data_IF_868875300503
#
_entry.id   IF_868875300503
#
_cell.length_a   1.000
_cell.length_b   1.000
_cell.length_c   1.000
_cell.angle_alpha   90.00
_cell.angle_beta   90.00
_cell.angle_gamma   90.00
#
_symmetry.space_group_name_H-M   'P 1'
#
loop_
_entity.id
_entity.type
_entity.pdbx_description
1 polymer ?
#
# COMPACT_ATOMS: atom_id res chain seq x y z
N UNK A 1 33.42 28.07 40.04
CA UNK A 1 31.70 27.95 40.81
C UNK A 1 31.45 28.87 39.54
N UNK A 2 30.53 28.38 38.56
CA UNK A 2 30.04 27.10 38.60
C UNK A 2 28.91 26.97 36.80
N UNK A 3 29.37 25.75 36.36
CA UNK A 3 28.29 24.91 35.49
C UNK A 3 28.28 26.07 33.71
N UNK A 4 29.32 25.55 33.14
CA UNK A 4 29.40 25.42 31.92
C UNK A 4 28.12 24.19 31.55
N UNK A 5 27.20 23.99 31.49
CA UNK A 5 26.13 23.22 30.67
C UNK A 5 26.43 23.07 29.08
N UNK A 6 27.25 21.86 29.11
CA UNK A 6 27.41 21.60 28.05
C UNK A 6 25.70 21.29 27.30
N UNK A 7 25.16 21.60 26.58
CA UNK A 7 24.25 20.99 26.10
C UNK A 7 24.37 19.56 25.24
N UNK A 8 23.62 18.42 25.31
CA UNK A 8 24.09 17.67 24.54
C UNK A 8 23.90 17.54 23.31
N UNK A 9 25.07 17.89 22.55
CA UNK A 9 25.27 18.17 21.13
C UNK A 9 24.52 17.15 20.32
N UNK A 10 23.69 17.58 19.44
CA UNK A 10 22.90 16.37 18.70
C UNK A 10 23.99 16.70 17.47
N UNK A 11 24.65 15.34 17.89
CA UNK A 11 25.78 15.05 16.57
C UNK A 11 25.69 15.30 15.38
N UNK A 12 26.16 16.32 14.81
CA UNK A 12 25.79 16.85 13.32
C UNK A 12 25.97 16.19 12.30
N UNK A 13 24.77 15.07 11.88
CA UNK A 13 24.67 14.26 10.80
C UNK A 13 25.10 14.76 9.67
N UNK A 14 26.58 13.66 9.08
CA UNK A 14 27.03 14.54 7.95
C UNK A 14 26.81 13.23 7.15
N UNK A 15 27.07 12.15 7.53
CA UNK A 15 27.10 10.54 6.59
C UNK A 15 25.57 9.76 7.05
N UNK A 16 25.13 9.97 5.96
CA UNK A 16 23.55 8.82 6.68
C UNK A 16 23.31 8.17 5.60
N UNK A 17 23.22 6.51 5.88
CA UNK A 17 22.12 5.37 5.16
C UNK A 17 20.75 5.48 5.83
N UNK A 18 19.86 5.55 4.68
CA UNK A 18 18.44 5.70 4.56
C UNK A 18 18.33 4.34 3.44
N UNK A 19 16.92 4.26 4.61
CA UNK A 19 16.40 2.41 4.46
C UNK A 19 14.81 2.89 3.92
N UNK A 20 14.40 3.17 2.83
CA UNK A 20 13.14 3.21 2.68
C UNK A 20 12.17 1.82 2.64
N UNK A 21 11.11 1.58 3.17
CA UNK A 21 10.73 0.67 3.11
C UNK A 21 8.81 1.20 2.37
N UNK A 22 8.50 0.56 1.12
CA UNK A 22 7.16 1.19 0.79
C UNK A 22 6.02 0.15 1.43
N UNK A 23 4.75 0.83 1.74
CA UNK A 23 3.78 -0.08 1.89
C UNK A 23 3.30 -1.00 0.50
N UNK A 24 2.18 -0.89 0.62
CA UNK A 24 1.60 -2.19 -0.05
C UNK A 24 1.64 -1.91 -1.41
N UNK A 25 2.74 -1.53 -2.31
CA UNK A 25 2.72 -0.54 -3.66
C UNK A 25 3.36 -1.46 -5.12
N UNK A 26 2.64 -1.90 -5.69
CA UNK A 26 3.06 -2.30 -6.69
C UNK A 26 3.74 -2.14 -7.85
N UNK A 27 4.49 -0.47 -7.46
CA UNK A 27 5.42 0.20 -8.80
C UNK A 27 6.53 -0.16 -8.56
N UNK A 28 7.19 0.12 -9.23
CA UNK A 28 8.86 -0.78 -10.21
C UNK A 28 9.50 0.22 -8.97
N UNK A 29 10.65 0.10 -8.80
CA UNK A 29 11.60 0.81 -7.73
C UNK A 29 12.09 1.81 -8.65
N UNK A 30 12.46 2.06 -9.94
CA UNK A 30 13.34 3.36 -10.76
C UNK A 30 11.92 4.41 -10.47
N UNK A 31 10.45 4.04 -10.05
CA UNK A 31 9.68 5.35 -9.90
C UNK A 31 9.84 6.26 -8.41
N UNK A 32 10.51 5.69 -7.79
CA UNK A 32 10.93 6.03 -6.77
C UNK A 32 11.77 6.67 -6.74
N UNK A 33 12.86 6.22 -7.04
CA UNK A 33 14.30 7.83 -8.02
C UNK A 33 13.55 8.61 -8.72
N UNK A 34 12.69 8.82 -9.82
CA UNK A 34 12.07 9.76 -10.32
C UNK A 34 10.97 10.71 -9.53
N UNK A 35 10.11 10.34 -8.24
CA UNK A 35 9.62 11.11 -7.92
C UNK A 35 10.40 11.62 -6.53
N UNK A 36 11.40 11.25 -6.17
CA UNK A 36 12.35 11.78 -5.15
C UNK A 36 12.98 12.62 -5.89
N UNK A 37 13.54 12.87 -7.22
CA UNK A 37 14.20 13.67 -8.30
C UNK A 37 13.37 15.05 -8.32
N UNK A 38 12.01 14.73 -8.79
CA UNK A 38 10.95 15.84 -9.02
C UNK A 38 10.78 16.61 -8.27
N UNK A 39 10.09 15.88 -6.99
CA UNK A 39 9.09 16.62 -5.51
C UNK A 39 10.06 16.74 -4.66
N UNK A 40 11.41 15.89 -4.52
CA UNK A 40 12.14 16.61 -3.60
C UNK A 40 13.31 18.04 -3.92
N UNK A 41 13.54 18.30 -5.48
CA UNK A 41 13.89 19.50 -5.92
C UNK A 41 12.75 20.48 -5.69
N UNK A 42 11.38 20.28 -6.16
CA UNK A 42 10.08 21.13 -5.52
C UNK A 42 10.46 21.27 -3.75
N UNK A 43 10.67 20.75 -3.17
CA UNK A 43 10.26 20.55 -1.54
C UNK A 43 11.85 21.76 -1.55
N UNK A 44 13.22 21.50 -2.00
CA UNK A 44 13.93 22.13 -2.04
C UNK A 44 14.34 23.65 -2.12
N UNK A 45 13.20 24.04 -3.22
CA UNK A 45 12.93 25.33 -3.37
C UNK A 45 11.88 26.12 -3.11
N UNK A 46 10.83 24.89 -2.22
CA UNK A 46 10.20 25.83 -1.18
C UNK A 46 10.60 26.44 0.17
N UNK A 47 11.41 24.84 0.68
CA UNK A 47 12.04 24.90 1.81
C UNK A 47 13.79 26.09 2.30
N UNK A 48 14.07 26.42 0.85
CA UNK A 48 15.34 26.86 0.73
C UNK A 48 16.50 26.16 0.78
N UNK A 49 16.67 25.26 0.89
CA UNK A 49 17.80 24.25 1.14
C UNK A 49 18.20 23.50 -0.09
N UNK A 50 19.47 23.31 -0.52
CA UNK A 50 20.10 22.98 -1.39
C UNK A 50 20.06 21.61 -1.87
N UNK A 51 19.83 20.65 -2.77
CA UNK A 51 19.50 19.51 -3.07
C UNK A 51 20.01 18.85 -4.23
N UNK A 52 20.97 17.87 -3.98
CA UNK A 52 21.61 17.61 -5.42
C UNK A 52 21.02 16.11 -5.39
N UNK A 53 21.03 15.36 -6.65
CA UNK A 53 20.62 13.77 -6.45
C UNK A 53 21.72 13.41 -7.39
N UNK A 54 22.58 12.44 -6.87
CA UNK A 54 23.48 11.74 -7.23
C UNK A 54 23.38 10.44 -7.97
N UNK A 55 23.95 9.64 -8.49
CA UNK A 55 23.53 8.32 -8.92
C UNK A 55 23.71 7.39 -7.51
N UNK A 56 23.66 6.35 -8.01
CA UNK A 56 24.03 5.23 -6.54
C UNK A 56 25.48 4.72 -6.18
N UNK A 57 25.61 5.01 -4.96
CA UNK A 57 27.21 4.02 -4.86
C UNK A 57 27.04 2.64 -5.58
N UNK A 58 28.57 1.89 -5.82
CA UNK A 58 28.55 0.98 -6.45
C UNK A 58 28.18 -0.38 -5.27
N UNK A 59 27.26 -0.83 -5.96
CA UNK A 59 26.78 -1.97 -4.94
C UNK A 59 25.44 -2.82 -4.40
N UNK A 60 24.76 -1.16 -4.75
CA UNK A 60 22.99 -1.65 -4.13
C UNK A 60 21.84 -1.53 -4.89
N UNK A 61 21.31 -2.17 -4.59
CA UNK A 61 20.05 -3.13 -5.91
C UNK A 61 18.78 -2.06 -6.08
N UNK A 62 18.58 -1.21 -5.51
CA UNK A 62 17.64 0.14 -5.85
C UNK A 62 18.21 1.03 -5.24
N UNK A 63 18.92 2.62 -5.48
CA UNK A 63 19.25 3.60 -4.71
C UNK A 63 19.60 4.89 -5.58
N UNK A 64 20.17 5.47 -4.70
CA UNK A 64 20.35 6.76 -5.15
C UNK A 64 21.31 7.76 -4.27
N UNK A 65 22.14 8.26 -4.05
CA UNK A 65 23.05 9.50 -3.20
C UNK A 65 22.01 10.87 -3.72
N UNK A 66 22.04 11.47 -2.24
CA UNK A 66 21.47 12.58 -2.00
C UNK A 66 22.70 13.71 -1.38
N UNK A 67 23.23 14.58 -1.82
CA UNK A 67 24.03 15.60 -0.92
C UNK A 67 22.75 16.97 -0.67
N UNK A 68 22.57 17.51 0.17
CA UNK A 68 21.75 18.59 1.10
C UNK A 68 22.69 19.61 1.58
N UNK A 69 22.24 20.36 1.17
CA UNK A 69 22.53 22.06 2.16
C UNK A 69 21.46 22.43 3.41
N UNK A 70 21.62 21.74 4.13
CA UNK A 70 20.07 22.55 5.08
C UNK A 70 21.08 23.25 6.39
N UNK A 71 20.21 24.50 6.72
CA UNK A 71 20.64 25.27 7.60
C UNK A 71 22.35 25.34 7.97
N UNK A 72 22.87 25.61 6.89
CA UNK A 72 24.62 25.34 6.85
C UNK A 72 25.51 24.13 7.06
N UNK A 73 24.61 22.91 7.22
CA UNK A 73 25.34 22.08 7.56
C UNK A 73 25.11 20.98 6.24
N UNK A 74 25.98 20.35 5.96
CA UNK A 74 26.05 19.27 4.62
C UNK A 74 25.79 18.21 5.22
N UNK A 75 25.04 17.19 4.43
CA UNK A 75 24.34 15.77 4.78
C UNK A 75 25.17 15.14 3.59
N UNK A 76 25.42 14.33 3.08
CA UNK A 76 25.54 13.10 2.20
C UNK A 76 24.67 11.73 2.72
N UNK A 77 23.66 11.92 2.13
CA UNK A 77 22.55 10.66 2.03
C UNK A 77 22.63 9.09 1.37
N UNK A 78 23.22 8.13 1.93
CA UNK A 78 22.82 7.14 0.75
C UNK A 78 21.73 6.31 1.08
N UNK A 79 20.50 6.54 -0.02
CA UNK A 79 19.16 6.17 -0.26
C UNK A 79 18.85 4.83 -1.03
N UNK A 80 18.28 3.90 0.01
CA UNK A 80 17.99 2.76 -0.45
C UNK A 80 16.74 2.10 -0.23
N UNK A 81 15.93 1.51 -1.63
CA UNK A 81 14.53 1.03 -1.27
C UNK A 81 14.09 -0.13 -1.45
N UNK A 82 13.82 -0.14 -0.22
CA UNK A 82 13.56 -1.85 0.36
C UNK A 82 12.56 -2.66 -0.52
N UNK A 83 12.45 -2.94 -1.74
CA UNK A 83 11.15 -3.20 -2.44
C UNK A 83 10.34 -4.49 -2.53
N UNK A 84 9.19 -4.80 -2.07
CA UNK A 84 8.79 -6.47 -1.71
C UNK A 84 7.32 -5.93 -2.96
N UNK A 85 7.65 -5.06 -3.95
CA UNK A 85 6.24 -4.70 -5.07
C UNK A 85 5.91 -6.23 -5.58
N UNK A 86 7.22 -7.17 -5.68
CA UNK A 86 6.98 -8.66 -6.18
C UNK A 86 5.66 -9.50 -5.58
N UNK A 87 5.71 -9.18 -4.02
CA UNK A 87 4.98 -10.25 -3.37
C UNK A 87 3.64 -9.16 -3.42
N UNK A 88 3.72 -7.87 -3.75
CA UNK A 88 2.47 -7.34 -3.39
C UNK A 88 1.86 -7.75 -4.55
N UNK A 89 2.67 -7.33 -6.16
CA UNK A 89 1.99 -8.08 -7.08
C UNK A 89 1.48 -9.37 -7.49
N UNK A 90 1.85 -10.11 -6.49
CA UNK A 90 1.50 -11.73 -6.45
C UNK A 90 0.39 -11.58 -5.74
N UNK A 91 0.39 -11.07 -4.99
CA UNK A 91 -1.33 -10.97 -3.55
C UNK A 91 -2.39 -10.58 -4.65
N UNK A 92 -2.28 -9.06 -5.80
CA UNK A 92 -3.27 -8.81 -6.21
C UNK A 92 -3.94 -9.71 -7.07
N UNK A 93 -5.32 -10.12 -6.81
CA UNK A 93 -6.22 -11.04 -7.30
C UNK A 93 -6.57 -10.46 -8.24
N UNK A 94 -6.52 -10.91 -9.73
CA UNK A 94 -7.08 -10.62 -10.58
C UNK A 94 -8.73 -10.37 -10.89
N UNK A 95 -9.34 -11.23 -10.56
CA UNK A 95 -10.61 -11.14 -10.69
C UNK A 95 -12.15 -10.45 -9.29
N UNK A 96 -13.10 -9.57 -10.50
CA UNK A 96 -13.91 -9.13 -10.00
C UNK A 96 -14.71 -10.11 -8.78
N UNK A 97 -14.89 -11.38 -8.67
CA UNK A 97 -15.61 -12.04 -7.99
C UNK A 97 -14.15 -12.37 -7.17
N UNK A 98 -13.29 -12.76 -6.94
CA UNK A 98 -12.31 -12.54 -6.40
C UNK A 98 -11.97 -11.48 -4.92
N UNK A 99 -12.21 -10.59 -5.48
CA UNK A 99 -12.20 -8.89 -4.63
C UNK A 99 -13.48 -9.01 -3.61
N UNK A 100 -14.52 -9.76 -4.18
CA UNK A 100 -15.49 -9.83 -3.93
C UNK A 100 -15.81 -10.81 -2.68
N UNK A 101 -14.50 -11.81 -2.81
CA UNK A 101 -14.84 -13.41 -1.39
C UNK A 101 -13.60 -12.95 -0.83
N UNK A 102 -12.78 -11.83 -1.17
CA UNK A 102 -11.44 -11.61 -0.04
C UNK A 102 -12.40 -10.22 1.06
N UNK A 103 -12.97 -9.85 0.31
CA UNK A 103 -13.83 -8.56 1.38
C UNK A 103 -14.52 -9.57 2.20
N UNK A 104 -15.86 -10.26 1.98
CA UNK A 104 -16.22 -11.68 2.62
C UNK A 104 -15.28 -12.18 3.72
N UNK A 105 -14.27 -12.41 3.43
CA UNK A 105 -13.14 -13.21 3.75
C UNK A 105 -12.38 -12.50 5.52
N UNK A 106 -11.99 -11.09 5.08
CA UNK A 106 -11.73 -10.21 5.52
C UNK A 106 -12.51 -9.55 6.49
N UNK A 107 -13.88 -9.36 6.21
CA UNK A 107 -14.91 -8.70 7.02
C UNK A 107 -15.56 -9.93 8.21
N UNK A 108 -15.10 -11.44 7.83
CA UNK A 108 -15.29 -12.61 8.28
C UNK A 108 -14.13 -12.79 9.17
N UNK A 109 -13.06 -12.47 9.06
CA UNK A 109 -11.94 -12.76 10.38
C UNK A 109 -12.00 -11.34 10.80
N UNK A 110 -12.07 -10.16 10.19
CA UNK A 110 -12.50 -8.60 11.82
C UNK A 110 -13.68 -8.73 12.83
N UNK A 111 -14.59 -9.71 11.78
CA UNK A 111 -16.06 -9.87 12.78
C UNK A 111 -15.82 -11.61 14.02
N UNK A 112 -14.65 -12.20 13.21
CA UNK A 112 -15.03 -13.28 14.36
C UNK A 112 -13.27 -13.08 15.69
N UNK A 113 -12.40 -12.30 15.02
CA UNK A 113 -11.32 -11.65 16.37
C UNK A 113 -11.89 -10.47 17.17
N UNK A 114 -13.40 -10.10 16.98
CA UNK A 114 -13.47 -8.95 17.30
C UNK A 114 -12.88 -7.61 16.96
N UNK A 115 -11.95 -7.70 15.78
CA UNK A 115 -10.78 -6.19 15.08
C UNK A 115 -12.08 -5.59 14.53
N UNK A 116 -13.43 -5.63 14.39
CA UNK A 116 -14.43 -5.00 14.30
C UNK A 116 -14.73 -3.58 15.32
N UNK A 117 -14.78 -4.61 16.16
CA UNK A 117 -15.28 -4.10 17.77
C UNK A 117 -14.39 -2.64 17.85
N UNK A 118 -12.61 -3.22 17.94
CA UNK A 118 -11.83 -2.40 18.46
C UNK A 118 -11.73 -0.91 17.05
N UNK A 119 -12.41 -1.64 16.24
CA UNK A 119 -12.02 -0.45 15.09
C UNK A 119 -12.69 0.53 15.60
N UNK A 120 -14.05 0.22 15.58
CA UNK A 120 -14.70 1.16 15.90
C UNK A 120 -14.63 2.36 17.40
N UNK A 121 -13.71 1.76 18.37
CA UNK A 121 -13.19 2.49 18.80
C UNK A 121 -12.28 3.42 18.67
N UNK A 122 -11.71 3.43 17.69
CA UNK A 122 -10.44 4.31 17.34
C UNK A 122 -11.78 5.34 16.70
N UNK A 123 -10.50 6.53 16.71
CA UNK A 123 -11.07 8.35 15.89
C UNK A 123 -11.99 7.52 14.39
N UNK A 124 -12.84 8.95 14.66
CA UNK A 124 -13.60 8.30 13.79
C UNK A 124 -13.28 8.49 12.02
N UNK A 125 -11.95 9.59 11.72
CA UNK A 125 -11.12 9.38 10.26
C UNK A 125 -10.77 7.96 10.31
N UNK A 126 -9.75 6.98 11.07
CA UNK A 126 -9.24 5.57 10.65
C UNK A 126 -10.61 4.95 10.37
N UNK A 127 -11.54 4.96 11.12
CA UNK A 127 -12.74 3.79 10.76
C UNK A 127 -12.93 4.13 9.32
N UNK A 128 -13.43 5.49 9.23
CA UNK A 128 -14.03 5.42 7.53
C UNK A 128 -13.15 5.48 6.48
N UNK A 129 -11.91 5.17 6.78
CA UNK A 129 -10.97 4.82 5.71
C UNK A 129 -10.58 3.65 5.86
N UNK A 130 -10.81 3.04 7.07
CA UNK A 130 -11.28 1.13 6.90
C UNK A 130 -12.51 0.24 6.59
N UNK A 131 -13.61 1.10 5.93
CA UNK A 131 -14.67 0.59 5.85
C UNK A 131 -14.85 1.32 4.59
N UNK A 132 -14.23 2.41 4.08
CA UNK A 132 -13.94 2.66 2.41
C UNK A 132 -14.32 1.61 1.36
N UNK A 133 -12.90 1.03 1.56
CA UNK A 133 -13.40 -0.15 0.09
C UNK A 133 -14.52 -0.86 0.11
N UNK A 134 -14.84 -1.38 1.48
CA UNK A 134 -16.29 -2.51 1.75
C UNK A 134 -17.64 -1.69 0.81
N UNK A 135 -17.46 -0.22 1.93
CA UNK A 135 -18.69 0.55 1.64
C UNK A 135 -18.77 0.57 0.03
N UNK A 136 -17.97 1.16 -0.63
CA UNK A 136 -17.78 1.39 -1.87
C UNK A 136 -17.73 0.11 -3.31
N UNK A 137 -17.28 -1.21 -2.64
CA UNK A 137 -17.43 -2.20 -3.72
C UNK A 137 -19.09 -2.66 -2.99
N UNK A 138 -19.68 -2.54 -2.02
CA UNK A 138 -21.26 -2.84 -1.94
C UNK A 138 -22.05 -1.95 -2.70
N UNK A 139 -21.54 -0.60 -3.04
CA UNK A 139 -22.27 0.58 -3.40
C UNK A 139 -22.47 -0.05 -5.48
N UNK A 140 -21.09 0.02 -5.34
CA UNK A 140 -21.09 -1.14 -7.14
C UNK A 140 -21.26 -2.00 -7.33
N UNK A 141 -21.51 -3.09 -6.37
CA UNK A 141 -22.40 -4.06 -6.83
C UNK A 141 -24.08 -3.94 -6.84
N UNK A 142 -24.63 -2.98 -5.93
CA UNK A 142 -25.79 -2.58 -6.15
C UNK A 142 -26.18 -1.46 -7.09
N UNK A 143 -25.35 -0.76 -7.91
CA UNK A 143 -25.39 -0.08 -9.01
C UNK A 143 -25.11 -1.14 -10.07
N UNK A 144 -24.71 -1.79 -9.87
CA UNK A 144 -24.26 -3.07 -11.35
C UNK A 144 -26.02 -4.18 -11.18
N UNK A 145 -26.26 -4.30 -10.06
CA UNK A 145 -27.30 -5.14 -10.11
C UNK A 145 -28.92 -4.38 -10.42
N UNK A 146 -29.00 -3.09 -9.91
CA UNK A 146 -29.83 -2.18 -10.77
C UNK A 146 -30.01 -2.02 -12.14
N UNK A 147 -28.44 -1.82 -12.73
CA UNK A 147 -28.52 -1.39 -14.06
C UNK A 147 -29.23 -3.11 -14.78
N UNK A 148 -28.67 -4.00 -14.12
CA UNK A 148 -29.11 -5.29 -14.74
C UNK A 148 -30.49 -5.96 -15.10
N UNK A 149 -31.37 -5.00 -13.92
CA UNK A 149 -33.03 -4.96 -13.48
C UNK A 149 -32.90 -4.24 -14.69
N UNK A 150 -32.85 -2.75 -14.78
CA UNK A 150 -33.20 -1.95 -15.73
C UNK A 150 -33.03 -2.61 -17.22
N UNK A 151 -32.33 -3.44 -17.01
CA UNK A 151 -32.00 -3.96 -19.01
C UNK A 151 -32.46 -5.12 -19.27
N UNK A 152 -32.99 -5.67 -17.98
CA UNK A 152 -33.86 -6.56 -18.36
C UNK A 152 -35.40 -6.69 -18.52
N UNK A 153 -35.85 -5.72 -17.85
CA UNK A 153 -37.38 -4.89 -17.95
C UNK A 153 -37.62 -4.43 -18.88
N UNK A 154 -36.05 -3.26 -19.56
CA UNK A 154 -36.02 -2.57 -21.45
C UNK A 154 -36.60 -4.03 -22.38
N UNK A 155 -34.93 -5.06 -22.07
CA UNK A 155 -35.70 -6.06 -22.93
C UNK A 155 -36.48 -6.88 -22.89
N UNK A 156 -37.20 -7.12 -21.54
CA UNK A 156 -38.46 -8.16 -21.81
C UNK A 156 -39.38 -7.19 -21.91
N UNK A 157 -39.35 -5.77 -21.46
CA UNK A 157 -40.54 -5.55 -22.26
C UNK A 157 -40.87 -5.21 -23.51
N UNK A 158 -39.93 -4.42 -24.11
CA UNK A 158 -39.70 -4.31 -25.70
C UNK A 158 -39.70 -5.72 -26.58
N UNK A 159 -39.60 -7.30 -26.06
CA UNK A 159 -39.73 -8.31 -26.86
C UNK A 159 -41.71 -8.57 -26.26
N UNK A 160 -42.35 -8.35 -25.35
CA UNK A 160 -43.61 -8.27 -24.94
C UNK A 160 -44.33 -7.70 -25.81
N UNK A 161 -43.78 -6.45 -26.43
CA UNK A 161 -44.54 -6.15 -27.91
C UNK A 161 -44.89 -6.39 -28.66
N UNK A 162 -44.29 -7.91 -29.43
CA UNK A 162 -44.29 -8.45 -30.23
C UNK A 162 -45.81 -9.56 -30.40
N UNK A 163 -45.97 -9.53 -31.05
CA UNK A 163 -47.78 -10.12 -31.25
C UNK A 163 -48.06 -11.36 -31.57
N UNK A 164 -46.85 -12.20 -30.64
CA UNK A 164 -46.42 -13.62 -30.59
C UNK A 164 -46.66 -13.93 -28.69
N UNK A 165 -47.48 -14.93 -28.82
CA UNK A 165 -47.43 -15.29 -27.05
C UNK A 165 -47.17 -16.75 -27.32
N UNK A 166 -47.30 -17.27 -25.72
CA UNK A 166 -47.32 -18.65 -25.17
C UNK A 166 -46.21 -18.97 -24.82
N UNK A 167 -46.13 -19.88 -23.76
CA UNK A 167 -44.84 -20.43 -23.16
C UNK A 167 -43.56 -20.63 -24.09
N UNK A 168 -43.31 -21.04 -24.65
CA UNK A 168 -42.50 -20.45 -25.66
C UNK A 168 -41.73 -19.35 -25.71
N UNK A 169 -42.45 -18.78 -25.58
CA UNK A 169 -41.85 -17.35 -25.97
C UNK A 169 -41.79 -16.55 -24.58
N UNK A 170 -42.56 -17.23 -23.77
CA UNK A 170 -42.31 -16.32 -22.26
C UNK A 170 -40.75 -17.05 -22.29
N UNK A 171 -40.49 -18.71 -21.95
CA UNK A 171 -38.76 -18.81 -22.06
C UNK A 171 -37.87 -18.40 -22.62
N UNK A 172 -38.38 -18.14 -24.08
CA UNK A 172 -36.90 -16.59 -24.91
C UNK A 172 -37.23 -16.02 -24.18
N UNK A 173 -37.85 -14.66 -24.11
CA UNK A 173 -38.34 -13.17 -23.02
C UNK A 173 -37.13 -13.35 -21.88
N UNK A 174 -37.62 -14.05 -21.02
CA UNK A 174 -36.98 -14.71 -19.82
C UNK A 174 -35.29 -14.76 -19.45
N UNK A 175 -35.19 -15.55 -20.71
CA UNK A 175 -33.36 -15.85 -21.37
C UNK A 175 -32.74 -15.12 -21.45
N UNK A 176 -33.91 -14.08 -22.77
CA UNK A 176 -32.68 -12.81 -23.20
C UNK A 176 -32.92 -11.46 -22.36
N UNK A 177 -33.90 -11.56 -21.39
CA UNK A 177 -34.10 -10.49 -20.48
C UNK A 177 -32.77 -11.10 -19.20
N UNK A 178 -33.07 -11.76 -18.93
CA UNK A 178 -31.54 -12.32 -17.87
C UNK A 178 -29.88 -12.76 -18.51
N UNK A 179 -29.79 -12.46 -19.88
CA UNK A 179 -28.96 -12.14 -20.59
C UNK A 179 -28.42 -10.57 -20.44
N UNK A 180 -29.26 -9.91 -20.96
CA UNK A 180 -29.54 -8.80 -20.86
C UNK A 180 -29.20 -7.90 -19.05
N UNK A 181 -29.37 -8.63 -18.31
CA UNK A 181 -28.87 -8.48 -17.01
C UNK A 181 -28.09 -8.73 -16.61
N UNK A 182 -27.47 -9.79 -17.12
CA UNK A 182 -26.02 -10.27 -16.33
C UNK A 182 -25.04 -9.69 -17.43
N UNK A 183 -24.77 -8.89 -18.70
CA UNK A 183 -24.33 -8.32 -19.54
C UNK A 183 -24.13 -6.77 -18.88
N UNK A 184 -25.45 -6.01 -18.83
CA UNK A 184 -25.14 -5.06 -18.00
C UNK A 184 -24.63 -4.90 -16.70
N UNK A 185 -24.72 -5.81 -15.64
CA UNK A 185 -24.16 -6.09 -14.72
C UNK A 185 -22.38 -6.21 -14.97
N UNK A 186 -22.00 -7.07 -15.75
CA UNK A 186 -20.59 -7.54 -15.47
C UNK A 186 -20.09 -6.41 -16.38
N UNK A 187 -20.90 -5.66 -17.16
CA UNK A 187 -20.59 -4.44 -17.75
C UNK A 187 -19.62 -3.45 -17.08
N UNK A 188 -20.83 -3.27 -15.99
CA UNK A 188 -21.02 -2.03 -15.05
C UNK A 188 -19.81 -2.34 -13.64
N UNK A 189 -19.69 -3.68 -13.25
CA UNK A 189 -18.53 -3.56 -12.51
C UNK A 189 -16.82 -3.57 -13.02
N UNK A 190 -17.17 -4.10 -14.30
CA UNK A 190 -15.77 -3.66 -15.24
C UNK A 190 -15.46 -2.25 -15.33
N UNK A 191 -16.32 -1.60 -15.77
CA UNK A 191 -16.51 -0.26 -15.78
C UNK A 191 -15.92 0.29 -14.13
N UNK A 192 -16.48 0.23 -13.62
CA UNK A 192 -16.14 0.39 -11.99
C UNK A 192 -14.62 -0.01 -11.83
N UNK A 193 -14.12 -1.25 -12.05
CA UNK A 193 -12.88 -1.82 -12.14
C UNK A 193 -11.62 -0.54 -12.90
N UNK A 194 -12.05 -0.54 -14.06
CA UNK A 194 -11.24 0.15 -15.30
C UNK A 194 -10.69 1.51 -14.35
N UNK A 195 -11.85 2.26 -13.73
CA UNK A 195 -11.67 3.51 -12.86
C UNK A 195 -11.02 3.33 -11.00
N UNK A 196 -10.54 2.09 -10.83
CA UNK A 196 -9.67 1.67 -9.69
C UNK A 196 -8.87 2.42 -9.52
N UNK A 197 -8.06 3.50 -10.34
CA UNK A 197 -7.21 4.17 -10.33
C UNK A 197 -7.70 5.46 -9.47
N UNK A 198 -8.64 5.60 -9.72
CA UNK A 198 -9.32 7.13 -9.04
C UNK A 198 -10.04 6.62 -7.70
N UNK A 199 -10.86 5.57 -7.77
CA UNK A 199 -11.69 4.66 -6.48
C UNK A 199 -11.03 4.23 -5.59
N UNK A 200 -9.77 3.65 -5.64
CA UNK A 200 -8.86 2.77 -4.84
C UNK A 200 -10.02 1.57 -3.93
N UNK A 201 -10.87 1.21 -4.60
CA UNK A 201 -11.21 -0.15 -3.95
C UNK A 201 -10.78 -0.96 -4.15
N UNK A 202 -10.85 -2.15 -5.03
CA UNK A 202 -9.97 -3.05 -5.54
C UNK A 202 -8.50 -2.88 -4.98
N UNK A 203 -8.02 -1.73 -4.94
CA UNK A 203 -6.40 -1.48 -4.52
C UNK A 203 -6.85 -1.96 -2.83
N UNK A 204 -7.47 -0.69 -1.99
CA UNK A 204 -7.07 -0.94 -0.81
C UNK A 204 -7.74 -2.68 -0.10
N UNK A 205 -8.92 -2.90 -1.20
CA UNK A 205 -9.50 -4.29 -0.82
C UNK A 205 -8.69 -5.25 -0.54
N UNK A 206 -7.41 -5.47 -1.45
CA UNK A 206 -6.31 -6.08 -1.60
C UNK A 206 -5.20 -6.35 -0.23
N UNK A 207 -4.88 -4.93 -0.21
CA UNK A 207 -4.08 -4.34 0.91
C UNK A 207 -4.58 -5.04 2.25
N UNK A 208 -5.91 -5.25 2.56
CA UNK A 208 -6.24 -5.01 3.53
C UNK A 208 -6.75 -6.69 3.77
N UNK A 209 -7.12 -7.45 2.41
CA UNK A 209 -6.86 -9.16 2.68
C UNK A 209 -5.62 -9.33 2.62
N UNK A 210 -4.39 -8.81 2.30
CA UNK A 210 -3.45 -9.07 2.19
C UNK A 210 -2.98 -9.00 3.84
N UNK A 211 -3.29 -8.71 4.51
CA UNK A 211 -2.62 -8.42 5.94
C UNK A 211 -3.68 -9.30 6.79
N UNK A 212 -4.89 -9.60 6.52
CA UNK A 212 -6.00 -10.35 7.10
C UNK A 212 -5.75 -11.81 6.64
N UNK A 213 -5.35 -12.39 5.59
CA UNK A 213 -5.24 -13.71 5.42
C UNK A 213 -4.77 -14.80 6.02
N UNK A 214 -3.82 -14.08 7.12
CA UNK A 214 -3.04 -15.34 8.01
C UNK A 214 -3.54 -14.85 9.69
N UNK A 215 -4.77 -13.76 9.75
CA UNK A 215 -4.96 -13.57 10.74
C UNK A 215 -4.46 -12.35 11.72
N UNK A 216 -3.44 -11.56 10.84
CA UNK A 216 -2.72 -10.74 11.20
C UNK A 216 -1.23 -10.97 11.20
N UNK A 217 -0.69 -12.46 10.84
CA UNK A 217 0.64 -13.18 10.78
C UNK A 217 1.67 -12.49 9.44
N UNK A 218 2.31 -12.25 9.52
CA UNK A 218 3.41 -11.88 8.15
C UNK A 218 3.33 -13.60 7.36
N UNK A 219 2.99 -13.46 5.82
CA UNK A 219 3.15 -14.57 5.25
C UNK A 219 5.05 -15.01 5.20
N UNK A 220 5.16 -16.06 5.15
CA UNK A 220 6.64 -16.56 4.85
C UNK A 220 7.37 -16.36 4.03
N UNK A 221 6.66 -15.84 3.17
CA UNK A 221 7.75 -15.04 1.75
C UNK A 221 7.99 -14.00 2.03
N UNK A 222 7.28 -12.97 2.94
CA UNK A 222 7.25 -12.00 3.66
C UNK A 222 8.26 -11.55 4.33
N UNK A 223 8.04 -12.95 5.24
CA UNK A 223 8.75 -12.63 6.74
C UNK A 223 10.53 -13.20 5.85
N UNK A 224 10.79 -14.02 4.84
CA UNK A 224 12.04 -14.26 4.67
C UNK A 224 12.12 -13.06 4.10
N UNK A 225 11.87 -11.95 2.96
CA UNK A 225 12.34 -10.81 2.61
C UNK A 225 12.11 -9.93 3.59
N UNK A 226 11.58 -9.69 5.15
CA UNK A 226 12.03 -8.91 6.43
C UNK A 226 12.73 -9.19 6.77
N UNK A 227 13.55 -10.40 6.96
CA UNK A 227 14.96 -11.26 7.49
C UNK A 227 16.18 -10.47 6.24
N UNK A 228 15.84 -10.51 4.81
CA UNK A 228 16.91 -9.85 3.93
C UNK A 228 17.06 -8.41 4.15
N UNK A 229 16.26 -7.69 4.42
CA UNK A 229 16.19 -6.05 4.80
C UNK A 229 16.85 -6.07 5.93
N UNK A 230 16.27 -6.58 7.27
CA UNK A 230 17.45 -6.66 8.39
C UNK A 230 18.42 -7.06 8.45
N UNK A 231 19.35 -8.04 7.39
CA UNK A 231 20.48 -7.90 7.15
C UNK A 231 21.28 -7.02 6.15
N UNK A 232 20.45 -6.08 5.50
CA UNK A 232 21.11 -4.97 5.07
C UNK A 232 21.13 -3.61 5.93
N UNK A 233 20.10 -3.09 6.74
CA UNK A 233 20.21 -2.36 7.64
C UNK A 233 21.46 -3.08 8.86
N UNK A 234 21.60 -4.16 9.34
CA UNK A 234 22.40 -4.64 10.07
C UNK A 234 23.56 -4.10 9.18
N UNK A 235 24.27 -4.40 8.27
CA UNK A 235 25.21 -3.97 7.60
C UNK A 235 25.42 -2.74 7.58
N UNK A 236 24.49 -1.67 7.38
CA UNK A 236 24.78 -0.65 7.83
C UNK A 236 25.18 0.19 8.40
N UNK A 237 24.49 -0.29 10.30
CA UNK A 237 24.91 -0.39 11.50
C UNK A 237 26.11 -0.62 11.66
N UNK A 238 27.23 -1.68 10.47
CA UNK A 238 28.39 -1.69 10.75
C UNK A 238 29.46 -0.85 10.11
N UNK A 239 28.89 0.22 9.01
CA UNK A 239 29.72 0.98 8.22
C UNK A 239 29.72 2.41 8.85
N UNK A 240 30.80 3.26 8.52
CA UNK A 240 31.76 4.43 9.17
C UNK A 240 29.90 5.18 8.78
N UNK A 241 29.20 5.48 9.34
CA UNK A 241 28.22 6.90 9.06
C UNK A 241 28.00 7.40 10.37
N UNK A 242 27.15 8.26 10.23
CA UNK A 242 26.75 8.99 11.35
C UNK A 242 25.09 8.57 12.05
N UNK A 243 24.26 8.38 11.07
CA UNK A 243 23.15 7.77 11.03
C UNK A 243 22.81 6.65 10.00
N UNK A 244 21.88 5.59 10.71
CA UNK A 244 21.19 4.38 9.80
C UNK A 244 19.37 5.33 9.94
N UNK A 245 18.70 5.61 9.46
CA UNK A 245 17.59 5.94 9.18
C UNK A 245 16.87 5.25 8.66
N UNK A 246 15.42 4.31 9.37
CA UNK A 246 14.65 3.54 8.41
C UNK A 246 13.49 4.44 8.53
N UNK A 247 12.89 4.62 7.21
CA UNK A 247 11.44 5.70 6.79
C UNK A 247 10.71 4.26 6.34
N UNK A 248 9.38 4.07 7.16
CA UNK A 248 8.44 3.54 6.49
C UNK A 248 7.19 4.48 6.25
N UNK A 249 6.55 3.45 5.20
CA UNK A 249 5.25 4.64 4.81
C UNK A 249 4.10 3.40 4.70
N UNK A 250 3.20 3.99 4.99
CA UNK A 250 1.96 3.15 4.84
C UNK A 250 2.13 1.53 5.38
N UNK A 251 1.69 0.62 5.34
CA UNK A 251 2.02 -0.17 6.07
C UNK A 251 3.50 -1.48 5.66
N UNK A 252 4.50 0.08 5.35
CA UNK A 252 5.98 -0.18 5.32
C UNK A 252 6.70 0.11 6.37
N UNK A 253 5.79 0.91 7.33
CA UNK A 253 5.90 1.69 8.38
C UNK A 253 5.68 0.41 9.71
N UNK A 254 5.11 -0.69 9.75
CA UNK A 254 4.72 -1.93 10.47
C UNK A 254 5.85 -2.95 10.30
N UNK A 255 6.35 -2.96 8.90
CA UNK A 255 7.16 -3.65 8.57
C UNK A 255 8.69 -2.98 9.11
N UNK A 256 9.17 -1.77 9.42
CA UNK A 256 10.02 -1.23 9.78
C UNK A 256 9.65 -1.48 11.35
N UNK A 257 9.34 -1.09 11.80
CA UNK A 257 9.11 -1.58 13.38
C UNK A 257 9.62 -3.39 13.71
N UNK A 258 9.37 -3.90 12.62
CA UNK A 258 8.84 -5.62 13.30
C UNK A 258 10.31 -5.84 12.79
N UNK A 259 11.43 -5.27 11.66
CA UNK A 259 12.45 -5.46 11.61
C UNK A 259 13.23 -4.98 12.31
N UNK A 260 13.13 -3.78 12.90
CA UNK A 260 14.48 -3.46 13.91
C UNK A 260 13.85 -4.17 15.03
N UNK A 261 12.77 -4.28 15.78
CA UNK A 261 12.42 -5.10 16.60
C UNK A 261 13.36 -6.32 16.83
N UNK A 262 13.34 -6.79 15.63
CA UNK A 262 14.21 -8.21 15.35
C UNK A 262 15.53 -7.91 15.20
N UNK A 263 16.06 -7.25 15.02
CA UNK A 263 17.38 -6.50 15.03
C UNK A 263 18.13 -6.35 16.63
N UNK A 264 17.11 -5.79 17.37
CA UNK A 264 17.30 -5.20 18.76
C UNK A 264 17.26 -6.66 19.48
N UNK A 265 16.73 -7.63 19.22
CA UNK A 265 15.81 -9.21 19.80
C UNK A 265 17.45 -9.65 19.57
N UNK A 266 18.19 -9.47 18.34
CA UNK A 266 19.10 -10.64 17.90
C UNK A 266 20.56 -9.81 18.17
N UNK A 267 20.25 -8.47 19.12
CA UNK A 267 21.90 -7.87 19.50
C UNK A 267 22.30 -7.42 18.12
N UNK A 268 21.87 -6.91 17.03
CA UNK A 268 22.65 -6.86 15.88
C UNK A 268 22.57 -5.48 15.98
N UNK A 269 22.12 -4.59 16.70
CA UNK A 269 22.42 -2.99 17.25
C UNK A 269 23.60 -2.69 17.99
N UNK A 270 24.69 -2.63 16.98
CA UNK A 270 25.97 -2.09 18.16
C UNK A 270 25.95 -1.22 18.93
N UNK A 271 25.97 -1.34 20.50
CA UNK A 271 26.17 -0.21 21.44
C UNK A 271 27.75 0.68 20.78
N UNK A 272 26.94 2.04 20.71
CA UNK A 272 28.02 2.78 20.67
C UNK A 272 28.11 2.82 18.90
N UNK A 273 27.62 2.37 17.96
CA UNK A 273 27.62 2.19 16.60
C UNK A 273 26.66 3.47 16.13
N UNK A 274 26.61 3.86 14.91
CA UNK A 274 25.51 5.03 14.27
C UNK A 274 24.33 5.24 15.08
N UNK A 275 24.06 6.22 15.21
CA UNK A 275 22.27 6.75 15.63
C UNK A 275 21.77 5.52 14.70
N UNK A 276 20.49 5.43 15.53
CA UNK A 276 19.13 4.35 14.38
C UNK A 276 18.18 5.07 14.84
N UNK A 277 17.61 5.62 13.55
CA UNK A 277 16.29 6.92 13.79
C UNK A 277 15.26 5.91 12.87
#
# INVERSE_FOLDING_TARGET
MDGGQATEGQRQVRRRRVFYIPGYDPIAPRRYRELYRKEGAAQAAISGYALELLPAAAGGSYGWQVRAQIEGAETQSDIEVLVWADLVRASMSNGIPATYLQMLRTAWTYLATGTLRRLFMLRKGPVIAALYPVGMLLVQLLVAALAGLFAARIVGGALRLLPVSGAAMDAIIAVLSLAAALLALVAVLRWFRARDNRLFAYYLMHDYAHSAQAGGAYSPDLEDRMAAFAGRIAAALADDVDEVLVVGHSSGAHLAVSILADLLRAGRVPPGGPALG
#
